data_IF_449150202477
#
_entry.id   IF_449150202477
#
_cell.length_a   1.000
_cell.length_b   1.000
_cell.length_c   1.000
_cell.angle_alpha   90.00
_cell.angle_beta   90.00
_cell.angle_gamma   90.00
#
_symmetry.space_group_name_H-M   'P 1'
#
loop_
_entity.id
_entity.type
_entity.pdbx_description
1 polymer ?
#
# COMPACT_ATOMS: atom_id res chain seq x y z
N UNK A 1 -11.91 14.11 -22.31
CA UNK A 1 -11.42 15.34 -20.76
C UNK A 1 -12.51 15.32 -19.90
N UNK A 2 -12.85 14.52 -18.66
CA UNK A 2 -13.90 14.54 -17.67
C UNK A 2 -14.32 15.77 -17.29
N UNK A 3 -13.48 16.72 -17.59
CA UNK A 3 -14.13 18.07 -16.74
C UNK A 3 -15.33 18.69 -17.91
N UNK A 4 -16.30 18.92 -17.36
CA UNK A 4 -17.41 19.90 -17.74
C UNK A 4 -17.02 21.52 -17.39
N UNK A 5 -17.47 22.43 -17.80
CA UNK A 5 -17.89 23.76 -17.69
C UNK A 5 -18.65 24.04 -16.06
N UNK A 6 -18.42 24.68 -15.56
CA UNK A 6 -19.34 25.08 -14.43
C UNK A 6 -20.81 25.14 -14.93
N UNK A 7 -21.21 25.34 -13.94
CA UNK A 7 -22.86 25.40 -14.21
C UNK A 7 -23.39 26.92 -14.48
N UNK A 8 -22.59 27.82 -14.08
CA UNK A 8 -22.53 29.03 -14.12
C UNK A 8 -22.18 29.64 -15.25
N UNK A 9 -22.77 30.39 -15.52
CA UNK A 9 -22.27 30.81 -17.36
C UNK A 9 -22.18 32.50 -17.31
N UNK A 10 -21.89 32.99 -16.18
CA UNK A 10 -22.27 34.41 -16.34
C UNK A 10 -21.54 34.86 -14.59
N UNK A 11 -20.28 36.09 -15.08
CA UNK A 11 -19.78 36.51 -13.44
C UNK A 11 -20.22 37.53 -13.18
N UNK A 12 -21.16 37.95 -13.25
CA UNK A 12 -22.21 39.32 -12.70
C UNK A 12 -22.91 38.98 -11.80
N UNK A 13 -23.91 37.65 -11.56
CA UNK A 13 -24.75 36.98 -10.93
C UNK A 13 -24.29 36.93 -9.65
N UNK A 14 -25.16 36.98 -8.71
CA UNK A 14 -24.67 36.39 -7.38
C UNK A 14 -24.98 34.86 -7.41
N UNK A 15 -23.94 34.63 -7.01
CA UNK A 15 -23.68 33.25 -6.76
C UNK A 15 -24.19 32.58 -5.67
N UNK A 16 -24.84 31.40 -5.68
CA UNK A 16 -25.77 30.76 -4.51
C UNK A 16 -24.79 29.88 -4.33
N UNK A 17 -24.47 30.02 -2.56
CA UNK A 17 -23.18 29.49 -1.93
C UNK A 17 -23.50 27.92 -1.79
N UNK A 18 -24.82 27.50 -1.74
CA UNK A 18 -25.16 26.13 -1.34
C UNK A 18 -24.76 25.17 -3.24
N UNK A 19 -24.95 25.79 -4.33
CA UNK A 19 -24.82 25.04 -5.56
C UNK A 19 -24.09 25.72 -6.35
N UNK A 20 -23.64 26.43 -5.92
CA UNK A 20 -22.25 27.53 -6.60
C UNK A 20 -21.07 26.62 -7.22
N UNK A 21 -20.40 26.28 -8.52
CA UNK A 21 -19.51 26.87 -8.81
C UNK A 21 -19.73 25.14 -9.38
N UNK A 22 -20.95 24.32 -9.45
CA UNK A 22 -20.47 23.11 -9.76
C UNK A 22 -20.46 22.46 -11.18
N UNK A 23 -19.85 21.58 -11.83
CA UNK A 23 -20.26 21.22 -12.61
C UNK A 23 -21.46 20.58 -13.54
N UNK A 24 -21.81 21.10 -14.31
CA UNK A 24 -23.09 20.92 -14.92
C UNK A 24 -23.45 18.96 -15.35
N UNK A 25 -22.13 18.74 -15.78
CA UNK A 25 -22.14 17.05 -16.33
C UNK A 25 -22.05 16.44 -15.27
N UNK A 26 -21.48 17.08 -14.33
CA UNK A 26 -20.93 15.77 -13.04
C UNK A 26 -22.20 14.90 -12.55
N UNK A 27 -21.98 13.65 -12.50
CA UNK A 27 -22.50 12.60 -12.14
C UNK A 27 -21.81 12.22 -10.73
N UNK A 28 -22.69 12.28 -9.52
CA UNK A 28 -22.22 11.75 -8.43
C UNK A 28 -22.27 10.21 -8.84
N UNK A 29 -20.95 9.47 -8.13
CA UNK A 29 -21.43 7.55 -7.87
C UNK A 29 -22.71 7.50 -6.88
N UNK A 30 -22.33 8.33 -5.64
CA UNK A 30 -23.70 8.12 -4.77
C UNK A 30 -24.47 9.17 -4.96
N UNK A 31 -25.98 9.03 -4.98
CA UNK A 31 -27.71 9.94 -4.46
C UNK A 31 -27.77 9.07 -3.71
N UNK A 32 -28.56 10.28 -3.09
CA UNK A 32 -29.86 9.91 -1.88
C UNK A 32 -30.74 9.26 -2.81
N UNK A 33 -31.70 7.92 -2.73
CA UNK A 33 -33.16 8.01 -3.25
C UNK A 33 -33.30 7.02 -2.36
N UNK A 34 -34.89 7.56 -1.60
CA UNK A 34 -35.70 6.83 -0.80
C UNK A 34 -35.26 6.83 0.44
N UNK A 35 -34.49 8.08 1.20
CA UNK A 35 -33.65 8.72 2.20
C UNK A 35 -32.35 7.67 2.11
N UNK A 36 -31.75 6.83 1.37
CA UNK A 36 -31.05 5.67 1.31
C UNK A 36 -29.55 6.29 0.40
N UNK A 37 -28.67 6.29 0.36
CA UNK A 37 -27.56 5.80 -0.76
C UNK A 37 -27.32 4.89 -1.38
N UNK A 38 -27.37 5.46 -2.47
CA UNK A 38 -27.39 4.41 -3.76
C UNK A 38 -26.34 4.68 -5.00
N UNK A 39 -25.63 3.20 -5.26
CA UNK A 39 -24.39 3.81 -6.32
C UNK A 39 -25.17 3.87 -7.55
N UNK A 40 -24.84 5.02 -8.21
CA UNK A 40 -25.12 5.04 -10.03
C UNK A 40 -24.07 4.21 -10.39
N UNK A 41 -24.49 3.15 -10.76
CA UNK A 41 -23.10 2.18 -11.89
C UNK A 41 -23.08 2.75 -12.89
N UNK A 42 -22.91 4.39 -13.51
CA UNK A 42 -22.72 4.52 -14.38
C UNK A 42 -21.73 4.38 -15.12
N UNK A 43 -21.26 3.51 -15.77
CA UNK A 43 -19.77 2.81 -16.00
C UNK A 43 -19.34 3.75 -17.62
N UNK A 44 -19.95 4.49 -17.98
CA UNK A 44 -19.52 5.76 -18.93
C UNK A 44 -18.85 6.80 -18.26
N UNK A 45 -19.49 7.15 -17.46
CA UNK A 45 -18.37 8.62 -15.87
C UNK A 45 -17.94 7.69 -15.12
N UNK A 46 -18.10 6.76 -14.60
CA UNK A 46 -17.42 6.15 -13.46
C UNK A 46 -16.89 4.47 -13.76
N UNK A 47 -15.31 4.64 -13.62
CA UNK A 47 -14.80 3.53 -13.39
C UNK A 47 -13.49 3.74 -12.57
N UNK A 48 -13.29 2.13 -11.69
CA UNK A 48 -12.57 2.31 -10.98
C UNK A 48 -10.95 2.31 -11.24
N UNK A 49 -10.62 3.05 -10.47
CA UNK A 49 -9.20 3.21 -10.64
C UNK A 49 -8.34 2.10 -10.11
N UNK A 50 -8.11 1.66 -8.83
CA UNK A 50 -7.80 0.52 -8.18
C UNK A 50 -8.63 -0.36 -7.38
N UNK A 51 -7.91 -1.37 -7.49
CA UNK A 51 -8.79 -2.90 -6.30
C UNK A 51 -7.69 -3.15 -5.47
N UNK A 52 -7.90 -2.98 -4.17
CA UNK A 52 -7.18 -3.42 -3.09
C UNK A 52 -7.39 -5.17 -3.43
N UNK A 53 -6.51 -5.78 -3.54
CA UNK A 53 -6.15 -7.13 -3.68
C UNK A 53 -5.68 -7.94 -1.99
N UNK A 54 -4.76 -7.00 -0.94
CA UNK A 54 -4.52 -7.84 0.03
C UNK A 54 -3.86 -6.66 0.97
N UNK A 55 -4.45 -7.21 2.12
CA UNK A 55 -4.08 -6.35 3.33
C UNK A 55 -3.21 -6.34 4.33
N UNK A 56 -3.07 -6.04 5.22
CA UNK A 56 -2.18 -6.57 6.88
C UNK A 56 -2.56 -6.75 7.63
N UNK A 57 -2.03 -7.37 8.69
CA UNK A 57 -2.86 -7.33 10.07
C UNK A 57 -3.02 -6.58 10.68
N UNK A 58 -2.87 -5.25 10.20
CA UNK A 58 -3.09 -3.78 10.62
C UNK A 58 -4.03 -2.99 9.76
N UNK A 59 -4.39 -3.78 8.97
CA UNK A 59 -5.89 -3.33 7.98
C UNK A 59 -4.84 -2.17 6.75
N UNK A 60 -3.42 -2.44 6.65
CA UNK A 60 -2.82 -1.50 5.86
C UNK A 60 -2.98 -2.58 4.34
N UNK A 61 -2.57 -1.61 3.04
CA UNK A 61 -3.03 -2.06 1.51
C UNK A 61 -1.64 -3.04 1.27
N UNK A 62 -1.70 -3.73 1.02
CA UNK A 62 -0.05 -4.56 0.87
C UNK A 62 -0.16 -4.80 -0.55
N UNK A 63 -1.51 -5.26 -1.35
CA UNK A 63 -1.25 -5.21 -3.24
C UNK A 63 -2.52 -4.62 -3.35
N UNK A 64 -2.39 -3.68 -4.63
CA UNK A 64 -3.73 -3.42 -5.30
C UNK A 64 -3.03 -3.30 -7.17
N UNK A 65 -4.12 -3.46 -7.76
CA UNK A 65 -4.06 -3.27 -9.28
C UNK A 65 -5.01 -2.52 -9.92
N UNK A 66 -4.99 -2.17 -11.14
CA UNK A 66 -5.36 -0.91 -11.62
C UNK A 66 -6.75 -1.50 -12.77
N UNK A 67 -7.02 -0.80 -13.27
CA UNK A 67 -8.13 -1.61 -14.50
C UNK A 67 -7.31 -2.15 -15.58
N UNK A 68 -6.22 -1.33 -15.58
CA UNK A 68 -5.88 -2.61 -16.85
C UNK A 68 -4.84 -4.13 -16.65
N UNK A 69 -5.18 -3.81 -15.43
CA UNK A 69 -4.51 -4.99 -14.44
C UNK A 69 -3.01 -5.20 -13.82
N UNK A 70 -2.81 -3.90 -13.76
CA UNK A 70 -1.23 -3.87 -13.41
C UNK A 70 -0.97 -3.25 -11.73
N UNK A 71 -0.70 -4.28 -11.32
CA UNK A 71 -0.15 -4.37 -10.07
C UNK A 71 0.82 -3.57 -9.35
N UNK A 72 0.60 -3.01 -8.03
CA UNK A 72 1.38 -2.28 -7.22
C UNK A 72 1.32 -3.13 -5.93
N UNK A 73 2.51 -3.22 -5.24
CA UNK A 73 2.68 -3.71 -3.92
C UNK A 73 3.20 -3.23 -2.95
N UNK A 74 3.16 -2.98 -1.70
CA UNK A 74 3.86 -2.60 -0.62
C UNK A 74 4.22 -3.47 0.72
N UNK A 75 5.70 -3.48 0.48
CA UNK A 75 6.54 -4.04 1.84
C UNK A 75 6.01 -3.30 2.83
N UNK A 76 5.39 -4.25 3.75
CA UNK A 76 5.61 -3.31 5.25
C UNK A 76 6.62 -4.09 6.30
N UNK A 77 7.48 -3.39 7.21
CA UNK A 77 8.31 -3.58 8.30
C UNK A 77 7.87 -3.11 9.25
N UNK A 78 8.63 -3.04 10.25
CA UNK A 78 8.12 -2.40 11.80
C UNK A 78 7.16 -3.20 12.51
N UNK A 79 6.80 -4.20 12.73
CA UNK A 79 5.32 -4.65 13.34
C UNK A 79 4.04 -3.99 12.05
N UNK A 80 4.85 -4.60 10.39
CA UNK A 80 3.18 -3.99 9.65
C UNK A 80 2.85 -2.59 9.85
N UNK A 81 3.26 -1.29 10.41
CA UNK A 81 3.41 -0.15 10.68
C UNK A 81 3.59 0.88 9.62
N UNK A 82 5.00 0.40 8.63
CA UNK A 82 5.49 1.31 8.04
C UNK A 82 6.16 0.84 6.26
N UNK A 83 5.70 1.74 5.45
CA UNK A 83 6.28 0.65 4.21
C UNK A 83 8.10 1.02 4.01
N UNK A 84 8.54 -0.43 3.62
CA UNK A 84 9.67 -0.12 3.48
C UNK A 84 10.34 -0.45 2.41
N UNK A 85 9.67 -0.97 1.33
CA UNK A 85 9.18 -0.51 -0.21
C UNK A 85 8.74 -0.54 -0.61
N UNK A 86 7.87 0.02 -1.66
CA UNK A 86 7.00 -0.44 -2.74
C UNK A 86 7.56 -0.15 -4.45
N UNK A 87 6.94 -1.35 -4.78
CA UNK A 87 6.93 -2.08 -5.88
C UNK A 87 6.24 -2.04 -6.86
N UNK A 88 5.94 -1.04 -8.57
CA UNK A 88 5.28 -0.89 -9.42
C UNK A 88 5.66 -2.40 -10.73
N UNK A 89 4.33 -2.39 -11.08
CA UNK A 89 3.98 -3.48 -12.24
C UNK A 89 4.96 -4.57 -11.42
N UNK A 90 4.34 -5.08 -10.58
CA UNK A 90 4.55 -6.40 -10.07
C UNK A 90 3.96 -6.68 -8.81
N UNK A 91 3.46 -7.81 -8.00
CA UNK A 91 2.36 -8.22 -7.11
C UNK A 91 3.08 -8.81 -5.58
N UNK A 92 2.91 -8.55 -4.62
CA UNK A 92 3.27 -8.84 -3.57
C UNK A 92 4.50 -9.77 -3.22
N UNK A 93 4.42 -10.65 -4.05
CA UNK A 93 4.95 -12.03 -3.96
C UNK A 93 6.48 -11.82 -5.12
N UNK A 94 6.60 -10.69 -5.74
CA UNK A 94 7.07 -11.00 -6.38
C UNK A 94 8.80 -10.01 -6.59
N UNK A 95 8.18 -9.21 -5.30
CA UNK A 95 9.20 -8.55 -5.06
C UNK A 95 10.21 -8.65 -3.45
N UNK A 96 11.02 -8.55 -3.36
CA UNK A 96 11.63 -8.58 -1.95
C UNK A 96 12.38 -7.42 -1.22
N UNK A 97 12.45 -7.16 -0.43
CA UNK A 97 13.45 -6.31 0.25
C UNK A 97 13.86 -6.38 1.29
N UNK A 98 15.22 -6.31 1.78
CA UNK A 98 15.41 -6.56 3.60
C UNK A 98 16.57 -5.40 3.48
N UNK A 99 16.42 -4.70 4.28
CA UNK A 99 17.37 -3.25 5.07
C UNK A 99 18.11 -3.94 6.29
N UNK A 100 17.59 -5.04 7.31
CA UNK A 100 18.07 -5.17 8.52
C UNK A 100 18.02 -4.42 9.73
N UNK A 101 16.98 -3.36 9.33
CA UNK A 101 16.81 -2.04 10.42
C UNK A 101 15.94 -2.59 11.48
N UNK A 102 14.86 -3.60 11.39
CA UNK A 102 14.03 -3.46 11.69
C UNK A 102 13.76 -5.25 13.12
N UNK A 103 14.92 -5.49 12.77
CA UNK A 103 14.99 -7.24 13.42
C UNK A 103 15.22 -6.20 15.23
N UNK A 104 15.89 -5.19 15.67
CA UNK A 104 15.22 -5.06 17.00
C UNK A 104 14.49 -3.83 17.53
N UNK A 105 13.32 -3.54 16.46
CA UNK A 105 11.95 -3.13 16.38
C UNK A 105 10.46 -3.77 16.78
N UNK A 106 10.30 -3.07 18.27
CA UNK A 106 8.74 -3.75 18.85
C UNK A 106 9.29 -4.16 20.36
N UNK A 107 8.02 -4.49 20.88
CA UNK A 107 7.88 -5.13 22.58
C UNK A 107 8.05 -6.56 22.14
N UNK A 108 8.79 -6.65 23.37
CA UNK A 108 8.44 -8.21 23.21
C UNK A 108 6.65 -8.78 23.37
N UNK A 109 6.69 -9.98 22.36
CA UNK A 109 5.44 -10.26 21.56
C UNK A 109 4.99 -10.43 22.97
N UNK A 110 3.20 -10.13 22.86
CA UNK A 110 2.31 -10.35 24.03
C UNK A 110 2.12 -11.76 23.59
N UNK A 111 2.27 -12.05 22.88
CA UNK A 111 1.43 -13.14 21.78
C UNK A 111 2.33 -14.00 20.49
N UNK A 112 2.94 -14.87 20.80
CA UNK A 112 3.85 -15.36 19.69
C UNK A 112 3.12 -16.50 18.82
N UNK A 113 1.92 -16.37 19.19
CA UNK A 113 1.19 -17.25 17.90
C UNK A 113 1.02 -16.78 16.52
N UNK A 114 0.64 -15.41 16.13
CA UNK A 114 1.05 -15.35 14.90
C UNK A 114 2.28 -14.23 14.61
N UNK A 115 3.03 -14.25 14.55
CA UNK A 115 4.07 -13.37 14.05
C UNK A 115 4.08 -12.70 12.73
N UNK A 116 4.40 -11.45 12.90
CA UNK A 116 4.55 -11.02 11.50
C UNK A 116 5.56 -11.59 10.78
N UNK A 117 5.31 -12.30 9.49
CA UNK A 117 6.36 -13.05 8.86
C UNK A 117 6.89 -11.64 7.81
N UNK A 118 8.22 -11.90 7.85
CA UNK A 118 9.00 -11.19 7.11
C UNK A 118 8.93 -12.05 5.11
N UNK A 119 9.06 -11.32 4.22
CA UNK A 119 9.37 -12.03 2.98
C UNK A 119 10.30 -13.04 2.89
N UNK A 120 11.77 -12.38 3.26
CA UNK A 120 13.00 -13.38 3.45
C UNK A 120 13.49 -13.19 5.22
N UNK A 121 13.05 -13.97 6.01
CA UNK A 121 13.56 -13.90 7.16
C UNK A 121 15.05 -14.06 7.40
N UNK A 122 15.67 -13.40 8.03
CA UNK A 122 16.95 -13.09 8.67
C UNK A 122 17.13 -13.39 10.09
N UNK A 123 16.05 -13.67 10.61
CA UNK A 123 15.74 -13.39 12.36
C UNK A 123 16.72 -14.83 13.36
N UNK A 124 17.03 -15.37 12.33
CA UNK A 124 18.47 -16.31 12.75
C UNK A 124 19.48 -16.01 12.78
N UNK A 125 19.77 -15.11 12.15
CA UNK A 125 21.26 -14.38 12.28
C UNK A 125 21.19 -12.78 12.42
N UNK A 126 20.18 -12.73 13.90
CA UNK A 126 20.05 -11.40 14.52
C UNK A 126 21.19 -11.43 15.41
N UNK A 127 21.98 -11.85 15.72
CA UNK A 127 23.07 -11.81 16.31
C UNK A 127 24.26 -11.53 15.47
N UNK A 128 24.27 -11.86 13.98
CA UNK A 128 25.01 -11.17 12.90
C UNK A 128 24.68 -9.96 12.51
N UNK A 129 24.49 -9.28 12.94
CA UNK A 129 23.59 -8.06 12.48
C UNK A 129 24.23 -6.67 13.43
N UNK A 130 24.58 -6.43 12.94
CA UNK A 130 26.25 -4.93 12.94
C UNK A 130 25.78 -3.50 13.01
N UNK A 131 26.53 -2.89 13.84
CA UNK A 131 26.46 -1.29 13.14
C UNK A 131 27.85 -0.46 13.05
N UNK A 132 28.73 -1.65 12.85
CA UNK A 132 30.22 -1.67 12.24
C UNK A 132 30.17 -1.06 11.12
N UNK A 133 29.60 -1.30 9.66
CA UNK A 133 29.89 -0.77 8.42
C UNK A 133 28.45 -0.98 8.08
N UNK A 134 27.77 -0.33 7.61
CA UNK A 134 26.16 0.20 6.92
C UNK A 134 26.38 1.00 6.23
N UNK A 135 25.53 1.20 5.29
CA UNK A 135 25.31 2.29 4.16
C UNK A 135 24.75 3.21 4.95
N UNK A 136 23.15 3.75 4.75
CA UNK A 136 22.30 4.49 4.97
C UNK A 136 20.95 4.23 6.13
N UNK A 137 21.50 2.89 6.87
CA UNK A 137 20.64 2.23 7.74
C UNK A 137 21.70 2.37 8.93
N UNK A 138 20.96 1.41 10.36
CA UNK A 138 21.75 1.21 11.15
C UNK A 138 22.33 0.09 11.42
N UNK A 139 21.93 -0.82 10.70
CA UNK A 139 22.28 -2.35 10.62
C UNK A 139 23.01 -2.69 9.70
N UNK A 140 23.47 -3.62 9.22
CA UNK A 140 23.61 -4.76 8.28
C UNK A 140 24.25 -5.74 8.64
N UNK A 141 24.19 -6.74 8.22
CA UNK A 141 24.09 -8.52 7.92
C UNK A 141 25.64 -8.68 8.01
N UNK A 142 26.97 -8.99 9.41
CA UNK A 142 27.96 -9.58 9.25
C UNK A 142 28.15 -10.81 8.60
N UNK A 143 28.85 -11.78 7.65
CA UNK A 143 29.01 -12.76 7.08
C UNK A 143 30.62 -12.73 7.66
N UNK A 144 30.81 -13.52 9.04
CA UNK A 144 31.84 -14.34 9.26
C UNK A 144 32.76 -14.73 8.08
N UNK A 145 34.21 -14.61 8.32
CA UNK A 145 35.10 -15.89 7.68
C UNK A 145 34.56 -16.82 7.25
N UNK A 146 35.05 -17.76 6.10
CA UNK A 146 34.45 -19.17 5.96
C UNK A 146 33.19 -19.40 6.42
N UNK A 147 31.72 -18.79 6.66
CA UNK A 147 31.08 -19.05 6.67
C UNK A 147 29.96 -18.81 5.49
N UNK A 148 28.81 -19.35 5.05
CA UNK A 148 27.72 -18.99 4.54
C UNK A 148 26.33 -18.48 5.39
N UNK A 149 26.01 -17.49 4.77
CA UNK A 149 24.57 -17.18 5.47
C UNK A 149 23.52 -17.83 4.71
N UNK A 150 22.26 -18.44 4.59
CA UNK A 150 21.42 -18.94 3.95
C UNK A 150 20.24 -19.17 4.77
N UNK A 151 18.70 -18.77 3.65
CA UNK A 151 17.89 -18.41 3.91
C UNK A 151 16.40 -19.48 2.94
N UNK A 152 15.72 -20.47 3.54
CA UNK A 152 14.85 -20.68 2.67
C UNK A 152 13.55 -20.13 2.26
N UNK A 153 13.03 -20.02 1.75
CA UNK A 153 11.14 -19.43 0.84
C UNK A 153 10.73 -20.73 0.28
N UNK A 154 9.07 -20.28 0.54
CA UNK A 154 8.61 -21.43 0.18
C UNK A 154 7.80 -20.30 -1.29
N UNK A 155 8.31 -20.91 -2.58
CA UNK A 155 7.73 -20.36 -3.86
C UNK A 155 6.23 -20.94 -4.38
N UNK A 156 5.13 -20.11 -4.32
CA UNK A 156 4.02 -20.25 -4.59
C UNK A 156 3.88 -19.79 -5.83
N UNK A 157 2.88 -20.82 -6.61
CA UNK A 157 2.49 -19.88 -8.05
C UNK A 157 1.43 -18.60 -7.96
N UNK A 158 1.90 -17.85 -8.97
CA UNK A 158 0.99 -16.76 -9.04
C UNK A 158 -0.55 -16.77 -9.33
#
# INVERSE_FOLDING_TARGET
>A
VYYGSRTETQTGTQVNLRSGGTVAAFAPFWKVSNKKWVAQKDTTRWVWNSQTTLFNRKGLELENKDPLGRYNAGLYGYQDAMIIAATQNARYREATYEGFEDYFYGVPACDEVCSAGRNLDFSGYKTLMTTSQHHTGKYSLQVPADSVISISATVVAA
#
